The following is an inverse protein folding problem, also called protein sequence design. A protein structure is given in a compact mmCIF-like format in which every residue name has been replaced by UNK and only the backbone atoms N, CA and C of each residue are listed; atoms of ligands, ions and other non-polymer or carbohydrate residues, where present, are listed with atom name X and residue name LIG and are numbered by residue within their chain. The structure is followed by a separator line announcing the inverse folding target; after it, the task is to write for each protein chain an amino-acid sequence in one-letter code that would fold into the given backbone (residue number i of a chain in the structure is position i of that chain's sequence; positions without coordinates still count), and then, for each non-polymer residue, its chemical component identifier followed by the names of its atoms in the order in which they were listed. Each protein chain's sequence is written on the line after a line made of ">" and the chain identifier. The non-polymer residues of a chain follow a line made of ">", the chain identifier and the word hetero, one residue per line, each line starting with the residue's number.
data_IF_917946047777
#
_entry.id   IF_917946047777
#
_cell.length_a   1.000
_cell.length_b   1.000
_cell.length_c   1.000
_cell.angle_alpha   90.00
_cell.angle_beta   90.00
_cell.angle_gamma   90.00
#
_symmetry.space_group_name_H-M   'P 1'
#
loop_
_entity.id
_entity.type
_entity.pdbx_description
1 polymer ?
#
# COMPACT_ATOMS: atom_id res chain seq x y z
N UNK A 1 10.56 18.33 8.75
CA UNK A 1 11.42 17.22 8.81
C UNK A 1 11.80 16.79 6.96
N UNK A 2 13.03 16.59 7.44
CA UNK A 2 13.67 16.21 5.88
C UNK A 2 13.51 14.59 6.33
N UNK A 3 13.02 13.84 4.41
CA UNK A 3 12.64 12.45 4.19
C UNK A 3 13.50 12.43 2.99
N UNK A 4 13.99 11.19 2.80
CA UNK A 4 14.74 10.98 1.78
C UNK A 4 12.95 10.54 0.24
N UNK A 5 12.38 9.56 0.75
CA UNK A 5 10.94 9.59 -0.05
C UNK A 5 9.37 9.94 0.63
N UNK A 6 8.85 10.52 0.67
CA UNK A 6 7.68 10.35 0.89
C UNK A 6 6.00 9.32 0.34
N UNK A 7 5.51 8.72 1.00
CA UNK A 7 4.97 7.96 -0.12
C UNK A 7 3.09 8.44 0.40
N UNK A 8 1.98 8.60 -0.03
CA UNK A 8 0.97 9.18 -0.11
C UNK A 8 -0.08 7.96 -0.33
N UNK A 9 -0.26 7.31 1.05
CA UNK A 9 -1.39 6.20 0.67
C UNK A 9 -1.31 5.09 1.67
N UNK A 10 -1.87 4.53 2.21
CA UNK A 10 -1.73 3.52 3.54
C UNK A 10 -2.28 1.98 2.52
N UNK A 11 -2.43 2.28 1.24
CA UNK A 11 -2.98 1.05 0.73
C UNK A 11 -1.62 -0.40 0.19
N UNK A 12 -1.90 -1.51 -0.16
CA UNK A 12 -1.18 -2.25 -0.26
C UNK A 12 -0.13 -1.63 -1.48
N UNK A 13 -0.27 -0.44 -2.22
CA UNK A 13 0.70 0.04 -3.20
C UNK A 13 2.03 0.92 -2.00
N UNK A 14 0.83 1.19 -1.12
CA UNK A 14 1.55 2.06 -0.54
C UNK A 14 2.77 1.44 0.52
N UNK A 15 2.11 0.75 1.41
CA UNK A 15 2.61 -0.29 2.03
C UNK A 15 4.03 -0.74 1.49
N UNK A 16 3.82 -2.05 -0.01
CA UNK A 16 4.89 -2.24 -0.43
C UNK A 16 6.11 -0.96 -0.45
N UNK A 17 5.39 0.20 -1.37
CA UNK A 17 6.51 1.16 -1.50
C UNK A 17 7.10 2.03 -0.31
N UNK A 18 6.48 2.31 0.65
CA UNK A 18 7.27 2.76 2.07
C UNK A 18 8.24 1.36 2.64
N UNK A 19 7.53 0.29 2.62
CA UNK A 19 8.14 -0.67 3.17
C UNK A 19 9.63 -1.09 2.31
N UNK A 20 10.06 -0.89 1.19
CA UNK A 20 10.74 -1.34 0.10
C UNK A 20 11.81 0.18 0.43
N UNK A 21 11.63 1.25 0.30
CA UNK A 21 11.95 2.66 0.78
C UNK A 21 12.83 2.43 1.72
N UNK A 22 12.26 2.09 3.06
CA UNK A 22 12.54 1.82 4.57
C UNK A 22 14.02 0.82 4.44
N UNK A 23 13.84 -0.49 3.88
CA UNK A 23 14.25 -1.43 3.64
C UNK A 23 15.88 -1.37 3.43
N UNK A 24 15.66 -0.29 2.14
CA UNK A 24 16.23 0.21 1.04
C UNK A 24 18.02 1.15 1.83
N UNK A 25 17.23 1.41 3.51
CA UNK A 25 17.72 2.41 3.98
C UNK A 25 17.70 4.20 4.39
N UNK A 26 16.17 4.24 3.32
CA UNK A 26 16.10 5.65 2.80
C UNK A 26 14.86 6.35 4.08
N UNK A 27 15.31 7.12 4.70
CA UNK A 27 14.37 7.82 6.00
C UNK A 27 12.64 8.35 4.92
N UNK A 28 11.72 6.95 5.62
CA UNK A 28 10.66 7.25 3.98
C UNK A 28 9.77 7.77 5.41
N UNK A 29 8.66 8.64 4.89
CA UNK A 29 7.36 8.80 5.60
C UNK A 29 6.35 8.27 5.04
N UNK A 30 5.34 7.71 5.55
CA UNK A 30 3.67 7.26 4.74
C UNK A 30 3.39 8.26 5.37
N UNK A 31 2.17 9.16 4.56
CA UNK A 31 1.17 9.58 5.06
C UNK A 31 -0.21 9.04 4.71
N UNK A 32 -0.97 8.41 5.39
CA UNK A 32 -2.68 8.16 5.35
C UNK A 32 -3.58 8.68 6.09
N UNK A 33 -4.98 8.31 5.13
CA UNK A 33 -6.07 9.15 5.63
C UNK A 33 -6.18 8.69 7.60
N UNK A 34 -6.44 7.14 7.65
CA UNK A 34 -6.59 6.82 8.75
C UNK A 34 -5.61 5.35 9.30
N UNK A 35 -4.64 5.57 10.08
CA UNK A 35 -3.77 4.33 10.35
C UNK A 35 -4.45 3.17 10.51
N UNK A 36 -5.62 3.14 11.23
CA UNK A 36 -6.12 2.14 11.13
C UNK A 36 -6.58 1.07 10.27
N UNK A 37 -6.93 1.68 8.83
CA UNK A 37 -7.05 1.23 7.48
C UNK A 37 -5.65 0.67 6.79
N UNK A 38 -4.68 0.87 7.35
CA UNK A 38 -3.29 0.51 6.66
C UNK A 38 -3.60 -0.90 6.48
N UNK A 39 -3.56 -0.87 4.97
CA UNK A 39 -3.73 -2.84 4.50
C UNK A 39 -4.88 -3.40 4.25
N UNK A 40 -6.40 -2.69 4.81
CA UNK A 40 -7.30 -3.22 4.32
C UNK A 40 -7.76 -3.35 3.05
N UNK A 41 -7.89 -4.64 3.15
CA UNK A 41 -8.53 -5.42 1.67
C UNK A 41 -10.37 -4.91 1.46
N UNK A 42 -10.57 -4.02 1.18
CA UNK A 42 -12.19 -3.49 1.30
C UNK A 42 -12.66 -3.79 0.41
N UNK A 43 -12.18 -4.74 -0.87
CA UNK A 43 -13.38 -4.97 -2.16
C UNK A 43 -13.79 -6.81 -2.00
N UNK A 44 -12.31 -7.44 -1.15
CA UNK A 44 -12.73 -8.54 -1.13
C UNK A 44 -11.43 -9.72 -0.41
N UNK A 45 -11.99 -10.54 0.38
CA UNK A 45 -11.15 -11.16 1.23
C UNK A 45 -9.98 -12.05 0.59
N UNK A 46 -9.46 -11.58 -0.60
CA UNK A 46 -8.52 -12.48 -1.13
C UNK A 46 -7.63 -12.21 -2.04
N UNK A 47 -6.11 -12.49 -1.76
CA UNK A 47 -4.88 -12.67 -2.54
C UNK A 47 -4.55 -13.23 -3.54
N UNK A 48 -4.26 -13.01 -4.95
CA UNK A 48 -3.72 -13.96 -6.46
C UNK A 48 -4.83 -14.13 -6.70
N UNK A 49 -4.54 -14.63 -7.67
CA UNK A 49 -5.55 -15.02 -8.91
C UNK A 49 -5.18 -14.43 -9.96
N UNK A 50 -5.75 -14.60 -11.36
CA UNK A 50 -5.00 -14.59 -12.38
C UNK A 50 -4.52 -13.07 -12.33
N UNK A 51 -3.37 -12.34 -13.10
CA UNK A 51 -2.88 -11.39 -13.15
C UNK A 51 -2.03 -10.98 -11.63
N UNK A 52 -3.34 -10.68 -10.43
CA UNK A 52 -2.66 -10.31 -9.28
C UNK A 52 -1.69 -11.48 -8.73
N UNK A 53 -1.91 -12.89 -8.90
CA UNK A 53 -1.25 -13.74 -8.49
C UNK A 53 0.01 -13.64 -9.16
N UNK A 54 0.27 -12.99 -9.99
CA UNK A 54 1.81 -13.00 -10.80
C UNK A 54 2.36 -11.76 -10.53
N UNK A 55 2.16 -10.37 -9.58
CA UNK A 55 2.51 -9.57 -9.53
C UNK A 55 2.85 -9.40 -8.02
N UNK A 56 1.25 -10.77 -7.41
CA UNK A 56 1.93 -10.66 -5.69
C UNK A 56 3.52 -11.41 -5.44
N UNK A 57 3.48 -12.15 -6.85
CA UNK A 57 4.54 -13.56 -6.19
C UNK A 57 5.86 -12.51 -6.98
N UNK A 58 5.99 -11.37 -7.81
CA UNK A 58 6.93 -10.65 -8.51
C UNK A 58 7.51 -9.99 -6.96
N UNK A 59 6.57 -9.03 -6.50
CA UNK A 59 6.72 -8.48 -5.59
C UNK A 59 7.49 -8.85 -4.32
N UNK A 60 6.92 -10.70 -3.86
CA UNK A 60 7.40 -11.43 -2.94
C UNK A 60 8.78 -11.49 -3.17
N UNK A 61 9.30 -11.58 -4.43
CA UNK A 61 10.42 -12.42 -5.02
C UNK A 61 11.66 -11.06 -4.85
N UNK A 62 11.12 -9.96 -4.65
CA UNK A 62 11.64 -8.53 -4.82
C UNK A 62 11.45 -8.06 -3.28
N UNK A 63 11.38 -9.40 -1.61
CA UNK A 63 11.07 -8.70 -0.74
C UNK A 63 10.05 -7.76 -0.24
N UNK A 64 9.14 -8.13 -0.76
CA UNK A 64 7.99 -7.70 -0.10
C UNK A 64 6.77 -8.26 0.43
N UNK A 65 5.98 -8.08 1.21
CA UNK A 65 5.43 -8.07 2.32
C UNK A 65 3.85 -8.65 2.31
N UNK A 66 3.13 -8.24 1.21
CA UNK A 66 1.57 -8.86 0.80
C UNK A 66 1.64 -10.67 0.26
N UNK A 67 2.90 -11.29 0.33
CA UNK A 67 2.78 -12.70 0.09
C UNK A 67 3.02 -13.43 1.57
N UNK A 68 3.78 -12.99 2.07
CA UNK A 68 4.32 -13.24 3.61
C UNK A 68 2.90 -13.12 4.84
N UNK A 69 2.36 -11.79 4.47
CA UNK A 69 1.41 -11.45 5.06
C UNK A 69 -0.13 -12.42 5.08
N UNK A 70 0.00 -12.76 3.70
CA UNK A 70 -1.01 -13.71 3.01
C UNK A 70 -1.05 -15.05 3.45
N UNK A 71 0.07 -15.73 3.64
CA UNK A 71 0.61 -16.78 4.36
C UNK A 71 -0.05 -16.87 5.62
N UNK A 72 0.51 -15.86 6.08
CA UNK A 72 0.25 -16.12 8.05
C UNK A 72 -1.07 -15.79 8.52
N UNK A 73 -2.18 -15.15 7.56
CA UNK A 73 -3.50 -14.85 8.06
C UNK A 73 -4.39 -15.49 6.84
N UNK A 74 -4.18 -16.20 5.83
CA UNK A 74 -4.57 -17.17 4.58
C UNK A 74 -5.42 -18.04 5.30
N UNK A 75 -6.73 -18.17 4.76
CA UNK A 75 -7.66 -19.27 5.53
C UNK A 75 -8.01 -20.28 4.64
N UNK A 76 -7.94 -20.29 3.37
CA UNK A 76 -7.88 -21.19 2.14
C UNK A 76 -7.04 -20.61 1.34
N UNK A 77 -6.27 -21.86 0.44
CA UNK A 77 -5.63 -21.57 -0.60
C UNK A 77 -5.71 -22.54 -1.62
N UNK A 78 -6.08 -22.14 -3.06
CA UNK A 78 -6.44 -22.59 -4.14
C UNK A 78 -5.45 -22.18 -5.47
N UNK A 79 -5.45 -23.23 -6.00
CA UNK A 79 -4.70 -22.94 -7.58
C UNK A 79 -6.25 -23.29 -8.95
N UNK A 80 -5.94 -21.62 -9.02
CA UNK A 80 -7.11 -21.41 -10.16
C UNK A 80 -7.01 -22.08 -11.70
N UNK A 81 -7.53 -22.73 -12.46
CA UNK A 81 -7.42 -23.37 -13.34
C UNK A 81 -6.38 -24.40 -13.74
N UNK A 82 -6.34 -25.25 -12.05
CA UNK A 82 -5.65 -26.43 -12.20
C UNK A 82 -5.75 -27.56 -13.24
N UNK A 83 -7.04 -27.76 -13.93
CA UNK A 83 -7.13 -28.61 -15.41
C UNK A 83 -6.70 -27.78 -16.97
N UNK A 84 -6.04 -26.74 -16.74
CA UNK A 84 -5.83 -25.57 -17.53
C UNK A 84 -4.48 -25.96 -17.87
N UNK A 85 -3.90 -25.68 -19.06
CA UNK A 85 -2.38 -25.28 -19.26
C UNK A 85 -1.36 -24.16 -18.27
N UNK A 86 -0.42 -24.39 -17.93
CA UNK A 86 0.42 -23.82 -16.92
C UNK A 86 0.11 -21.81 -16.90
N UNK A 87 0.11 -21.66 -17.99
CA UNK A 87 0.08 -19.87 -18.73
C UNK A 87 -1.39 -19.21 -17.84
N UNK A 88 -2.67 -20.11 -17.67
CA UNK A 88 -3.16 -19.81 -17.27
C UNK A 88 -3.46 -19.91 -15.31
N UNK A 89 -2.95 -20.96 -14.56
CA UNK A 89 -2.85 -21.05 -13.52
C UNK A 89 -2.55 -20.27 -12.78
N UNK A 90 -3.42 -20.27 -11.80
CA UNK A 90 -2.93 -19.15 -10.80
C UNK A 90 -3.36 -19.18 -9.20
N UNK A 91 -1.83 -18.71 -8.24
CA UNK A 91 -2.53 -19.18 -7.08
C UNK A 91 -3.28 -17.95 -6.18
N UNK A 92 -4.66 -18.81 -5.58
CA UNK A 92 -5.37 -17.48 -4.62
C UNK A 92 -5.37 -17.94 -2.97
N UNK A 93 -5.53 -17.01 -2.35
CA UNK A 93 -5.66 -17.29 -0.80
C UNK A 93 -6.90 -16.48 -0.94
N UNK A 94 -7.67 -17.05 0.02
CA UNK A 94 -8.68 -16.30 1.04
C UNK A 94 -8.32 -16.00 2.17
N UNK A 95 -8.27 -14.53 3.17
CA UNK A 95 -7.55 -14.30 3.90
C UNK A 95 -8.58 -13.79 5.03
N UNK A 96 -8.28 -13.59 6.32
CA UNK A 96 -8.45 -13.03 7.13
C UNK A 96 -8.74 -12.02 7.06
N UNK A 97 -9.83 -10.93 6.63
CA UNK A 97 -9.49 -9.25 6.40
C UNK A 97 -8.67 -8.63 7.93
N UNK A 98 -9.11 -8.71 8.95
CA UNK A 98 -8.67 -8.24 10.04
C UNK A 98 -7.75 -8.51 10.35
N UNK A 99 -7.40 -9.92 10.39
CA UNK A 99 -5.90 -10.25 11.02
C UNK A 99 -4.79 -9.56 9.77
N UNK A 100 -5.03 -9.86 8.55
CA UNK A 100 -4.24 -9.23 7.47
C UNK A 100 -4.51 -7.90 7.50
N UNK A 101 -5.04 -7.30 7.62
CA UNK A 101 -4.97 -5.73 8.00
C UNK A 101 -3.94 -5.33 9.52
N UNK A 102 -4.18 -5.87 10.53
CA UNK A 102 -3.57 -5.96 11.88
C UNK A 102 -2.22 -6.51 11.54
N UNK A 103 -2.00 -7.37 10.72
CA UNK A 103 -0.59 -8.02 10.00
C UNK A 103 -0.09 -6.84 9.75
N UNK A 104 -0.35 -6.29 8.54
CA UNK A 104 0.18 -4.99 7.87
C UNK A 104 0.72 -3.91 8.47
N UNK A 105 -0.44 -3.38 9.31
CA UNK A 105 -0.07 -2.20 9.79
C UNK A 105 1.09 -2.77 10.70
N UNK A 106 1.13 -3.32 11.55
CA UNK A 106 2.08 -3.74 12.71
C UNK A 106 3.61 -3.94 12.14
N UNK A 107 3.87 -4.20 10.78
CA UNK A 107 4.41 -4.34 10.14
C UNK A 107 5.04 -3.09 9.51
N UNK A 108 4.05 -2.01 9.16
CA UNK A 108 4.54 -0.52 9.04
C UNK A 108 5.06 0.24 9.96
N UNK A 109 4.04 0.19 11.34
CA UNK A 109 4.31 0.84 12.41
C UNK A 109 6.00 -0.14 13.34
N UNK A 110 6.10 -0.86 12.98
CA UNK A 110 7.63 -1.27 13.75
C UNK A 110 8.67 -1.83 12.62
N UNK A 111 8.63 -0.77 11.08
CA UNK A 111 9.86 -0.94 10.58
C UNK A 111 10.44 0.38 10.79
N UNK A 112 11.51 -0.04 11.14
CA UNK A 112 13.03 0.69 11.20
C UNK A 112 12.69 1.74 9.83
N UNK A 113 13.81 3.35 10.04
CA UNK A 113 13.49 4.10 9.00
C UNK A 113 12.11 4.61 8.52
N UNK A 114 11.17 4.06 8.63
CA UNK A 114 9.70 4.26 8.18
C UNK A 114 8.24 4.69 9.65
N UNK A 115 8.30 6.33 9.05
CA UNK A 115 7.57 7.10 10.09
C UNK A 115 6.34 7.26 9.33
N UNK A 116 5.24 6.80 10.30
CA UNK A 116 3.45 7.25 9.92
C UNK A 116 3.23 8.47 10.16
N UNK A 117 2.35 8.98 9.51
CA UNK A 117 1.50 10.04 9.89
C UNK A 117 0.14 10.21 9.28
N UNK A 118 -0.89 10.36 10.27
CA UNK A 118 -2.34 10.48 9.75
C UNK A 118 -3.05 11.72 9.49
N UNK A 119 -2.79 11.66 8.28
CA UNK A 119 -2.96 13.46 7.70
C UNK A 119 -3.50 12.90 6.22
N UNK A 120 -4.29 14.12 5.19
CA UNK A 120 -4.97 14.32 4.38
C UNK A 120 -3.39 15.05 3.36
N UNK A 121 -3.01 14.33 2.39
CA UNK A 121 -1.99 15.13 1.83
C UNK A 121 -2.99 16.03 0.69
N UNK A 122 -2.86 17.22 0.69
CA UNK A 122 -3.44 18.06 0.21
C UNK A 122 -2.41 18.65 -1.33
N UNK A 123 -1.09 18.98 -1.32
CA UNK A 123 -0.66 19.78 -2.73
C UNK A 123 0.94 19.14 -2.86
N UNK A 124 1.40 19.37 -3.70
CA UNK A 124 2.59 18.97 -3.68
C UNK A 124 3.51 20.11 -3.94
N UNK A 125 4.95 19.96 -3.19
CA UNK A 125 5.50 21.24 -3.11
C UNK A 125 6.26 21.33 -4.15
N UNK A 126 6.50 22.16 -5.32
CA UNK A 126 7.14 22.18 -6.65
C UNK A 126 8.05 23.16 -7.00
N UNK A 127 9.07 22.91 -6.91
CA UNK A 127 10.20 24.21 -6.92
C UNK A 127 11.11 24.49 -8.24
N UNK A 128 10.95 25.23 -9.17
CA UNK A 128 12.05 24.93 -10.10
C UNK A 128 11.85 23.73 -11.21
N UNK A 129 10.79 23.28 -10.94
CA UNK A 129 10.07 21.61 -11.80
C UNK A 129 10.15 20.52 -11.17
N UNK A 130 11.09 20.83 -9.82
CA UNK A 130 11.32 19.83 -9.20
C UNK A 130 10.56 19.36 -8.12
N UNK A 131 10.08 18.34 -7.58
CA UNK A 131 9.51 17.87 -6.43
C UNK A 131 10.26 17.84 -5.06
N UNK A 132 9.78 18.57 -3.99
CA UNK A 132 10.85 19.12 -2.92
C UNK A 132 9.51 18.58 -1.56
N UNK A 133 8.76 18.10 -2.00
CA UNK A 133 7.50 17.64 -0.51
C UNK A 133 6.57 17.87 -0.59
N UNK A 134 5.59 17.69 0.42
CA UNK A 134 4.43 17.74 0.50
C UNK A 134 3.44 18.78 1.58
N UNK A 135 2.36 19.04 1.22
CA UNK A 135 1.57 19.94 2.25
C UNK A 135 0.55 18.93 2.33
N UNK A 136 -0.04 18.93 4.01
CA UNK A 136 -1.70 18.74 4.05
C UNK A 136 -2.38 19.62 4.63
N UNK A 137 -3.67 18.77 4.66
CA UNK A 137 -4.83 19.66 4.87
C UNK A 137 -5.22 20.28 6.46
N UNK A 138 -4.02 19.81 7.43
CA UNK A 138 -3.69 20.41 8.55
C UNK A 138 -2.67 21.18 8.79
N UNK A 139 -2.32 22.03 7.59
CA UNK A 139 -1.02 23.00 7.04
C UNK A 139 0.44 22.61 7.36
N UNK A 140 0.51 21.41 7.81
CA UNK A 140 1.83 20.83 7.99
C UNK A 140 2.46 20.63 6.60
N UNK A 141 4.00 20.67 6.48
CA UNK A 141 4.86 20.78 5.82
C UNK A 141 6.08 19.43 5.88
N UNK A 142 5.65 18.53 4.65
CA UNK A 142 6.77 17.25 4.56
C UNK A 142 8.08 17.40 3.41
N UNK A 143 9.04 17.91 3.49
CA UNK A 143 10.31 17.65 2.81
C UNK A 143 11.07 16.39 2.34
N UNK A 144 10.98 16.06 1.20
CA UNK A 144 11.42 15.18 0.45
C UNK A 144 11.78 15.52 -1.36
N UNK A 145 12.68 14.21 -1.86
CA UNK A 145 13.29 14.67 -3.05
C UNK A 145 12.50 13.83 -3.81
N UNK A 146 11.70 12.64 -3.38
CA UNK A 146 11.19 11.52 -4.08
C UNK A 146 9.48 11.77 -3.21
N UNK A 147 8.43 11.87 -4.09
CA UNK A 147 7.33 11.18 -3.71
C UNK A 147 6.86 10.66 -4.57
N UNK A 148 5.65 9.37 -3.94
CA UNK A 148 5.14 8.27 -4.51
C UNK A 148 3.87 8.41 -3.96
N UNK A 149 2.79 8.69 -5.16
CA UNK A 149 1.35 9.06 -5.37
C UNK A 149 0.68 7.21 -4.92
N UNK A 150 0.34 6.52 -4.11
CA UNK A 150 -1.02 5.58 -4.00
C UNK A 150 -2.23 5.62 -3.54
N UNK A 151 -3.13 7.12 -3.95
CA UNK A 151 -4.13 7.50 -2.99
C UNK A 151 -5.26 6.65 -3.68
N UNK A 152 -5.04 5.53 -4.63
CA UNK A 152 -6.54 4.94 -4.98
C UNK A 152 -7.21 5.33 -5.59
N UNK A 153 -8.76 5.57 -5.13
CA UNK A 153 -10.03 6.25 -5.23
C UNK A 153 -10.14 7.52 -5.02
N UNK A 154 -8.63 7.47 -3.51
CA UNK A 154 -9.55 8.97 -2.83
C UNK A 154 -8.84 10.25 -3.55
N UNK A 155 -7.86 9.94 -4.38
CA UNK A 155 -7.51 11.29 -4.79
C UNK A 155 -8.61 12.14 -6.08
N UNK A 156 -9.74 12.96 -5.80
CA UNK A 156 -10.61 13.53 -6.24
C UNK A 156 -11.43 12.04 -6.61
N UNK A 157 -11.56 11.12 -5.97
CA UNK A 157 -12.54 10.38 -6.74
C UNK A 157 -13.97 10.86 -6.62
N UNK A 158 -14.83 10.25 -7.44
CA UNK A 158 -16.19 10.61 -7.09
C UNK A 158 -17.25 9.44 -6.50
N UNK A 159 -17.93 9.51 -5.81
CA UNK A 159 -18.39 8.65 -5.12
C UNK A 159 -19.78 9.00 -5.03
N UNK A 160 -20.35 7.37 -5.28
CA UNK A 160 -21.93 7.73 -6.14
C UNK A 160 -22.62 6.88 -4.92
N UNK A 161 -23.69 7.29 -3.93
CA UNK A 161 -24.81 7.01 -3.35
C UNK A 161 -26.00 7.08 -3.79
N UNK A 162 -26.29 6.20 -4.38
CA UNK A 162 -27.89 6.41 -4.85
C UNK A 162 -27.45 7.61 -5.91
N UNK A 163 -28.65 8.45 -5.86
CA UNK A 163 -28.92 9.57 -6.88
C UNK A 163 -27.84 10.76 -6.76
N UNK A 164 -26.99 10.47 -5.40
CA UNK A 164 -26.02 11.42 -5.15
C UNK A 164 -24.58 11.43 -5.48
N UNK A 165 -23.99 12.33 -5.89
CA UNK A 165 -22.74 12.17 -6.17
C UNK A 165 -21.84 13.42 -5.27
#
# INVERSE_FOLDING_TARGET
>A
MNYDVIVIGGGHSGIEASLASARMGCRTLMITILAEQIGASSCNPAIGGLAKGHLVREVDALGGEMGLCTDKTGIQFRTLNASKGPAVRGSRAQIDMDQYRIYMRNVVLNTDNLDVKQEIADGLIVEEGEVKGVTTQLGNTYTASKVIITAGTFLNGLIHIGEKK
#
